data_IF_172842473589
#
_entry.id   IF_172842473589
#
_cell.length_a   1.000
_cell.length_b   1.000
_cell.length_c   1.000
_cell.angle_alpha   90.00
_cell.angle_beta   90.00
_cell.angle_gamma   90.00
#
_symmetry.space_group_name_H-M   'P 1'
#
loop_
_entity.id
_entity.type
_entity.pdbx_description
1 polymer ?
#
# COMPACT_ATOMS: atom_id res chain seq x y z
N UNK A 1 -5.74 12.52 2.61
CA UNK A 1 -5.18 11.28 1.34
C UNK A 1 -5.72 10.08 1.63
N UNK A 2 -5.50 9.45 3.02
CA UNK A 2 -5.11 8.07 3.28
C UNK A 2 -7.44 7.88 3.64
N UNK A 3 -8.07 8.85 4.52
CA UNK A 3 -9.04 8.73 4.39
C UNK A 3 -10.22 8.92 3.34
N UNK A 4 -9.46 9.47 2.38
CA UNK A 4 -10.26 9.82 0.73
C UNK A 4 -9.85 8.43 0.06
N UNK A 5 -8.55 7.94 0.41
CA UNK A 5 -8.96 6.67 -0.02
C UNK A 5 -9.83 5.31 0.35
N UNK A 6 -10.10 5.56 1.64
CA UNK A 6 -11.01 4.65 2.42
C UNK A 6 -12.46 5.01 1.85
N UNK A 7 -12.51 6.35 2.04
CA UNK A 7 -14.23 6.89 1.48
C UNK A 7 -14.17 6.24 -0.05
N UNK A 8 -13.13 6.51 -0.96
CA UNK A 8 -13.58 5.84 -2.48
C UNK A 8 -13.53 4.34 -2.68
N UNK A 9 -12.71 4.17 -1.92
CA UNK A 9 -12.69 2.66 -2.05
C UNK A 9 -14.23 1.57 -1.40
N UNK A 10 -14.84 2.26 -0.01
CA UNK A 10 -15.79 2.30 0.35
C UNK A 10 -17.18 2.32 -0.87
N UNK A 11 -17.05 3.20 -1.60
CA UNK A 11 -18.23 3.92 -2.43
C UNK A 11 -17.74 2.96 -3.68
N UNK A 12 -17.26 2.30 -4.13
CA UNK A 12 -16.22 1.68 -5.38
C UNK A 12 -16.66 0.10 -5.10
N UNK A 13 -16.97 -0.05 -3.51
CA UNK A 13 -17.36 -1.67 -3.19
C UNK A 13 -16.02 -2.50 -3.48
N UNK A 14 -14.77 -1.82 -3.86
CA UNK A 14 -13.43 -2.24 -3.93
C UNK A 14 -12.90 -2.67 -2.64
N UNK A 15 -12.32 -3.99 -2.58
CA UNK A 15 -11.28 -4.36 -1.72
C UNK A 15 -10.25 -3.45 -2.14
N UNK A 16 -9.42 -2.61 -1.10
CA UNK A 16 -7.99 -1.88 -1.35
C UNK A 16 -7.05 -2.90 -1.32
N UNK A 17 -6.34 -2.69 -2.31
CA UNK A 17 -4.94 -3.41 -2.22
C UNK A 17 -3.95 -2.87 -1.71
N UNK A 18 -4.11 -2.15 -0.60
CA UNK A 18 -2.87 -1.32 -0.31
C UNK A 18 -3.24 -1.91 1.44
N UNK A 19 -2.18 -2.52 1.82
CA UNK A 19 -2.67 -3.09 3.36
C UNK A 19 -1.44 -0.84 4.08
N UNK A 20 -3.09 -0.35 4.85
CA UNK A 20 -1.66 1.34 5.26
C UNK A 20 -1.91 0.86 6.74
N UNK A 21 -0.26 0.66 6.81
CA UNK A 21 0.43 0.61 8.06
C UNK A 21 0.59 2.14 8.71
N UNK A 22 0.62 2.17 9.83
CA UNK A 22 1.20 3.37 10.44
C UNK A 22 2.24 3.14 11.05
N UNK A 23 3.59 3.15 11.05
CA UNK A 23 5.07 3.37 11.62
C UNK A 23 4.64 3.63 13.23
N UNK A 24 5.06 2.44 14.23
CA UNK A 24 5.42 3.19 15.76
C UNK A 24 6.52 3.96 16.43
N UNK A 25 7.54 3.06 15.19
CA UNK A 25 9.12 3.47 15.98
C UNK A 25 9.79 4.20 14.62
N UNK A 26 10.46 5.16 14.72
CA UNK A 26 11.43 6.42 14.19
C UNK A 26 11.55 7.81 14.53
N UNK A 27 12.80 8.33 13.96
CA UNK A 27 12.62 9.79 13.80
C UNK A 27 11.95 10.49 13.76
N UNK A 28 10.74 10.27 12.38
CA UNK A 28 10.08 11.25 11.82
C UNK A 28 8.90 10.55 11.65
N UNK A 29 7.98 11.08 12.71
CA UNK A 29 6.70 10.22 12.83
C UNK A 29 5.50 11.49 12.65
N UNK A 30 4.20 11.06 11.60
CA UNK A 30 4.01 9.46 11.36
C UNK A 30 4.62 9.49 10.37
N UNK A 31 4.73 8.19 9.90
CA UNK A 31 5.38 7.25 9.09
C UNK A 31 4.48 6.52 8.53
N UNK A 32 3.75 6.38 7.63
CA UNK A 32 2.61 5.55 6.49
C UNK A 32 2.97 4.98 5.86
N UNK A 33 3.19 3.62 6.08
CA UNK A 33 3.28 2.64 4.84
C UNK A 33 2.29 2.37 4.04
N UNK A 34 2.48 1.97 2.68
CA UNK A 34 1.45 1.55 2.02
C UNK A 34 1.90 -0.34 1.27
N UNK A 35 1.60 -1.20 1.90
CA UNK A 35 2.27 -2.74 1.23
C UNK A 35 1.27 -2.97 0.54
N UNK A 36 1.63 -2.74 -1.17
CA UNK A 36 0.69 -4.23 -1.89
C UNK A 36 1.76 -5.37 -1.55
N UNK A 37 0.39 -6.15 -1.99
CA UNK A 37 0.56 -8.09 -1.84
C UNK A 37 0.27 -8.43 -3.08
N UNK A 38 0.53 -9.81 -3.29
CA UNK A 38 -0.32 -10.97 -3.98
C UNK A 38 0.80 -12.33 -4.07
N UNK A 39 -0.01 -13.38 -3.96
CA UNK A 39 0.23 -14.82 -3.98
C UNK A 39 1.47 -15.17 -4.70
N UNK A 40 1.75 -14.23 -5.53
CA UNK A 40 2.33 -13.83 -7.00
C UNK A 40 2.49 -12.90 -7.34
N UNK A 41 3.62 -12.61 -8.51
CA UNK A 41 3.56 -11.75 -9.24
C UNK A 41 2.21 -11.75 -10.54
N UNK A 42 1.42 -12.40 -11.00
CA UNK A 42 0.65 -12.50 -11.84
C UNK A 42 -0.40 -12.16 -10.79
N UNK A 43 -0.78 -13.01 -9.87
CA UNK A 43 -1.79 -12.52 -8.91
C UNK A 43 -2.35 -11.31 -8.63
N UNK A 44 -1.27 -10.25 -8.07
CA UNK A 44 -0.71 -8.89 -7.57
C UNK A 44 -1.02 -8.51 -8.75
N UNK A 45 -0.44 -8.41 -9.99
CA UNK A 45 -0.77 -7.68 -11.52
C UNK A 45 -2.66 -7.66 -11.57
N UNK A 46 -3.43 -9.14 -11.91
CA UNK A 46 -5.00 -9.49 -11.98
C UNK A 46 -5.32 -8.41 -10.66
N UNK A 47 -4.88 -8.61 -9.63
CA UNK A 47 -5.80 -7.76 -8.45
C UNK A 47 -5.49 -6.18 -8.92
N UNK A 48 -4.20 -5.91 -8.92
CA UNK A 48 -4.50 -4.72 -9.05
C UNK A 48 -5.10 -3.72 -10.46
N UNK A 49 -5.20 -4.72 -11.38
CA UNK A 49 -5.74 -4.21 -12.78
C UNK A 49 -7.27 -4.37 -12.76
N UNK A 50 -7.79 -5.20 -11.63
CA UNK A 50 -9.18 -5.35 -11.31
C UNK A 50 -9.45 -3.45 -10.21
N UNK A 51 -8.38 -3.51 -9.27
CA UNK A 51 -8.96 -2.35 -8.53
C UNK A 51 -9.00 -0.82 -9.20
N UNK A 52 -7.52 -0.73 -10.54
CA UNK A 52 -7.87 0.10 -10.61
C UNK A 52 -8.91 0.59 -12.07
N UNK A 53 -9.59 -0.31 -12.40
CA UNK A 53 -10.67 -0.27 -13.14
C UNK A 53 -11.68 0.60 -12.26
N UNK A 54 -12.06 -0.34 -11.37
CA UNK A 54 -13.40 0.26 -10.58
C UNK A 54 -12.79 1.63 -10.34
N UNK A 55 -11.63 2.11 -10.03
CA UNK A 55 -11.07 3.42 -9.20
C UNK A 55 -11.97 4.00 -10.50
N UNK A 56 -11.35 4.18 -11.82
CA UNK A 56 -11.54 5.33 -12.45
C UNK A 56 -10.88 6.57 -12.57
N UNK A 57 -11.09 7.65 -13.31
CA UNK A 57 -10.37 8.58 -13.19
C UNK A 57 -10.76 9.26 -11.86
N UNK A 58 -11.66 8.80 -10.89
CA UNK A 58 -11.53 9.78 -9.53
C UNK A 58 -10.64 9.02 -8.93
N UNK A 59 -10.01 8.01 -8.67
CA UNK A 59 -9.12 6.96 -8.49
C UNK A 59 -7.92 7.52 -8.95
N UNK A 60 -7.61 7.69 -10.31
CA UNK A 60 -6.82 8.46 -10.86
C UNK A 60 -5.93 9.76 -10.51
N UNK A 61 -7.36 10.39 -10.28
CA UNK A 61 -6.94 11.96 -9.45
C UNK A 61 -5.69 11.61 -8.24
N UNK A 62 -7.16 10.85 -7.20
CA UNK A 62 -6.24 10.82 -6.13
C UNK A 62 -5.32 10.41 -6.29
N UNK A 63 -4.74 8.95 -6.91
CA UNK A 63 -3.68 8.71 -7.05
C UNK A 63 -2.17 9.98 -7.73
N UNK A 64 -2.39 10.33 -8.41
CA UNK A 64 -1.95 11.55 -8.97
C UNK A 64 -1.12 12.63 -7.48
N UNK A 65 -2.32 12.66 -6.84
CA UNK A 65 -1.88 13.44 -5.64
C UNK A 65 -1.27 12.64 -4.39
N UNK A 66 -1.62 11.42 -4.68
CA UNK A 66 -0.72 10.42 -3.35
C UNK A 66 0.52 10.30 -3.81
N UNK A 67 0.62 10.31 -5.38
CA UNK A 67 2.45 9.92 -5.75
C UNK A 67 2.96 11.30 -5.27
N UNK A 68 2.76 12.38 -5.31
CA UNK A 68 3.25 13.90 -5.33
C UNK A 68 3.53 13.88 -4.07
N UNK A 69 3.31 13.16 -3.08
CA UNK A 69 3.81 13.05 -1.43
C UNK A 69 4.78 12.21 -1.37
N UNK A 70 5.18 11.56 -2.55
CA UNK A 70 6.34 10.07 -2.27
C UNK A 70 7.54 11.33 -2.68
N UNK A 71 8.08 11.14 -1.44
CA UNK A 71 9.67 11.74 -0.95
C UNK A 71 10.89 10.41 -2.28
N UNK A 72 10.49 8.91 -1.59
CA UNK A 72 11.31 7.61 -2.46
C UNK A 72 10.74 7.46 -3.01
N UNK A 73 11.10 6.49 -4.08
CA UNK A 73 10.65 4.80 -4.49
C UNK A 73 11.78 4.06 -4.93
N UNK A 74 11.54 3.14 -4.25
CA UNK A 74 12.54 2.36 -4.73
C UNK A 74 12.02 0.56 -4.94
N UNK A 75 12.62 0.03 -5.83
CA UNK A 75 11.95 -1.18 -6.25
C UNK A 75 13.11 -2.13 -5.95
N UNK A 76 12.35 -3.19 -4.82
CA UNK A 76 13.67 -4.43 -4.15
C UNK A 76 13.02 -5.66 -5.27
N UNK A 77 13.80 -7.07 -5.51
CA UNK A 77 13.32 -8.27 -5.66
C UNK A 77 14.51 -8.94 -4.86
N UNK A 78 13.79 -10.15 -4.56
CA UNK A 78 14.71 -10.73 -3.26
C UNK A 78 14.05 -11.92 -2.86
N UNK A 79 14.60 -12.62 -2.22
CA UNK A 79 14.28 -13.74 -1.25
C UNK A 79 13.67 -13.46 0.33
N UNK A 80 12.09 -14.04 0.78
CA UNK A 80 11.92 -13.05 1.72
C UNK A 80 12.68 -14.79 2.96
N UNK A 81 13.21 -14.00 3.92
CA UNK A 81 14.52 -14.45 4.69
C UNK A 81 13.51 -14.14 6.40
N UNK A 82 12.29 -14.25 6.99
CA UNK A 82 11.89 -14.50 7.75
C UNK A 82 12.89 -15.00 8.87
N UNK A 83 14.33 -15.93 8.71
CA UNK A 83 15.08 -15.95 9.76
C UNK A 83 15.96 -14.81 10.03
N UNK A 84 16.18 -14.33 9.60
CA UNK A 84 16.79 -12.57 9.55
C UNK A 84 15.85 -11.65 10.11
N UNK A 85 14.98 -11.86 10.18
CA UNK A 85 14.18 -11.11 10.79
C UNK A 85 13.92 -10.75 12.44
N UNK A 86 13.72 -9.49 12.62
CA UNK A 86 13.58 -8.98 14.13
C UNK A 86 12.42 -9.26 14.60
N UNK A 87 12.11 -10.06 15.50
CA UNK A 87 11.13 -10.44 16.14
C UNK A 87 11.08 -9.96 17.42
N UNK A 88 10.20 -8.53 17.97
CA UNK A 88 10.33 -8.07 19.24
C UNK A 88 10.09 -8.95 20.55
N UNK A 89 10.96 -9.12 21.25
CA UNK A 89 10.81 -10.10 22.27
C UNK A 89 9.39 -9.67 23.49
N UNK A 90 8.64 -10.52 23.46
CA UNK A 90 7.44 -10.45 23.98
C UNK A 90 7.55 -9.57 25.18
N UNK A 91 6.59 -8.30 25.85
CA UNK A 91 6.58 -7.96 27.36
C UNK A 91 5.91 -9.00 28.34
#
# INVERSE_FOLDING_TARGET
INKEWIALSGAKKARDPFHTLMGDLGTKMPVYLWVEYGKSAADYAVTEEKFWKAMGEEGAALSKRTRALIKKMESKTGRYRPDLSYEPKSK
#
